data_IF_520563331976
#
_entry.id   IF_520563331976
#
_cell.length_a   1.000
_cell.length_b   1.000
_cell.length_c   1.000
_cell.angle_alpha   90.00
_cell.angle_beta   90.00
_cell.angle_gamma   90.00
#
_symmetry.space_group_name_H-M   'P 1'
#
loop_
_entity.id
_entity.type
_entity.pdbx_description
1 polymer ?
#
# COMPACT_ATOMS: atom_id res chain seq x y z
N UNK A 1 22.29 14.14 11.39
CA UNK A 1 22.21 13.48 12.52
C UNK A 1 20.66 13.74 12.64
N UNK A 2 20.15 15.18 13.75
CA UNK A 2 19.37 15.34 14.33
C UNK A 2 18.12 15.84 13.39
N UNK A 3 18.74 16.63 12.20
CA UNK A 3 17.96 17.22 11.07
C UNK A 3 17.10 15.74 10.32
N UNK A 4 17.84 14.52 10.19
CA UNK A 4 17.44 13.42 9.19
C UNK A 4 16.48 12.79 10.31
N UNK A 5 17.06 12.57 11.31
CA UNK A 5 16.07 12.40 12.73
C UNK A 5 14.80 12.49 12.76
N UNK A 6 14.33 14.53 12.58
CA UNK A 6 13.48 14.86 12.87
C UNK A 6 12.74 14.21 11.15
N UNK A 7 13.46 14.69 10.42
CA UNK A 7 12.80 14.67 8.69
C UNK A 7 12.22 12.66 8.67
N UNK A 8 12.81 11.67 9.30
CA UNK A 8 12.28 10.64 9.25
C UNK A 8 10.94 10.72 10.53
N UNK A 9 11.03 11.30 11.90
CA UNK A 9 9.44 11.30 12.25
C UNK A 9 8.49 11.62 11.38
N UNK A 10 8.96 13.04 10.99
CA UNK A 10 7.68 13.41 10.11
C UNK A 10 7.11 12.30 8.92
N UNK A 11 7.93 11.86 8.38
CA UNK A 11 7.25 11.13 7.29
C UNK A 11 6.96 9.42 7.62
N UNK A 12 7.02 8.83 9.47
CA UNK A 12 6.80 8.25 9.76
C UNK A 12 5.42 8.56 10.09
N UNK A 13 4.98 9.90 10.95
CA UNK A 13 4.30 10.56 11.26
C UNK A 13 2.57 10.26 10.36
N UNK A 14 3.66 10.97 8.97
CA UNK A 14 2.77 11.12 7.76
C UNK A 14 1.72 9.74 7.13
N UNK A 15 2.98 8.52 7.31
CA UNK A 15 2.43 7.37 6.75
C UNK A 15 2.10 6.85 7.70
N UNK A 16 1.91 6.31 9.32
CA UNK A 16 1.45 6.15 9.82
C UNK A 16 -0.23 6.62 9.86
N UNK A 17 -0.64 7.65 9.95
CA UNK A 17 -2.08 8.42 9.82
C UNK A 17 -2.41 7.82 8.47
N UNK A 18 -1.81 8.32 7.14
CA UNK A 18 -2.14 8.22 5.88
C UNK A 18 -2.61 6.53 4.99
N UNK A 19 -1.77 5.87 5.61
CA UNK A 19 -1.97 4.66 5.00
C UNK A 19 -3.11 3.68 5.40
N UNK A 20 -3.35 4.35 6.32
CA UNK A 20 -5.28 3.24 7.19
C UNK A 20 -6.17 4.29 6.37
N UNK A 21 -6.07 5.66 6.24
CA UNK A 21 -7.03 6.24 5.83
C UNK A 21 -7.03 6.35 4.46
N UNK A 22 -8.25 6.62 4.15
CA UNK A 22 -8.98 6.81 2.73
C UNK A 22 -8.25 7.73 2.28
N UNK A 23 -6.85 7.96 2.30
CA UNK A 23 -6.40 9.18 1.47
C UNK A 23 -4.65 8.44 1.28
N UNK A 24 -4.34 9.14 0.29
CA UNK A 24 -3.00 8.56 -0.74
C UNK A 24 -1.80 8.68 0.37
N UNK A 25 -1.14 7.84 0.98
CA UNK A 25 0.10 7.93 1.62
C UNK A 25 0.81 8.43 0.86
N UNK A 26 1.64 7.77 -0.30
CA UNK A 26 2.31 8.02 -1.03
C UNK A 26 2.11 9.77 -1.56
N UNK A 27 0.79 9.76 -2.15
CA UNK A 27 0.84 11.40 -2.28
C UNK A 27 1.16 12.18 -1.49
N UNK A 28 0.92 11.82 -0.27
CA UNK A 28 1.12 12.73 1.55
C UNK A 28 2.88 13.07 1.25
N UNK A 29 3.12 11.61 1.53
CA UNK A 29 4.95 11.63 1.68
C UNK A 29 5.40 12.40 0.35
N UNK A 30 4.68 11.82 -1.02
CA UNK A 30 5.67 13.30 -2.00
C UNK A 30 5.39 14.77 -1.67
N UNK A 31 4.24 15.18 -1.29
CA UNK A 31 3.97 16.49 -0.65
C UNK A 31 5.04 16.85 0.37
N UNK A 32 4.75 16.39 1.24
CA UNK A 32 5.37 16.72 2.09
C UNK A 32 7.17 16.57 2.43
N UNK A 33 7.69 15.66 1.52
CA UNK A 33 8.98 15.76 1.28
C UNK A 33 9.21 17.04 0.06
N UNK A 34 8.84 17.02 -0.53
CA UNK A 34 8.78 18.32 -1.83
C UNK A 34 8.49 19.84 -1.13
N UNK A 35 7.07 19.41 -0.02
CA UNK A 35 7.27 21.28 0.27
C UNK A 35 8.45 21.77 1.82
N UNK A 36 9.06 20.56 2.01
CA UNK A 36 9.76 20.78 2.92
C UNK A 36 11.35 20.59 2.69
N UNK A 37 11.49 20.14 1.16
CA UNK A 37 13.05 19.41 0.28
C UNK A 37 13.73 18.71 1.39
N UNK A 38 13.31 17.92 1.77
CA UNK A 38 13.03 16.66 2.33
C UNK A 38 14.56 16.16 1.86
N UNK A 39 15.87 15.81 1.85
CA UNK A 39 17.05 15.07 1.60
C UNK A 39 16.73 13.39 1.90
N UNK A 40 16.30 13.15 2.83
CA UNK A 40 16.39 11.82 3.36
C UNK A 40 14.84 10.79 2.82
N UNK A 41 14.61 11.65 2.00
CA UNK A 41 13.55 10.45 0.67
C UNK A 41 14.05 9.74 -0.01
N UNK A 42 14.23 8.71 0.24
CA UNK A 42 15.06 7.24 -0.17
C UNK A 42 14.00 6.19 -0.27
N UNK A 43 14.39 4.96 -1.46
CA UNK A 43 13.17 3.96 -1.58
C UNK A 43 13.53 2.88 -0.31
N UNK A 44 14.87 2.95 0.60
CA UNK A 44 15.04 2.94 2.15
C UNK A 44 14.12 3.16 2.82
N UNK A 45 13.63 3.97 2.95
CA UNK A 45 12.71 5.36 3.82
C UNK A 45 11.52 4.75 3.46
N UNK A 46 11.41 4.80 2.29
CA UNK A 46 10.05 4.46 1.95
C UNK A 46 9.46 2.73 2.07
N UNK A 47 9.95 2.20 1.71
CA UNK A 47 9.84 0.48 2.53
C UNK A 47 9.75 0.02 3.82
N UNK A 48 10.88 1.43 4.91
CA UNK A 48 10.96 1.28 6.06
C UNK A 48 9.55 1.63 6.60
N UNK A 49 8.79 2.72 6.01
CA UNK A 49 7.68 3.45 6.45
C UNK A 49 6.40 2.42 6.66
N UNK A 50 6.42 1.22 5.18
CA UNK A 50 5.75 0.50 4.94
C UNK A 50 5.84 -0.57 6.16
N UNK A 51 6.96 -0.83 5.76
CA UNK A 51 7.34 -2.18 7.06
C UNK A 51 6.80 -1.90 8.54
N UNK A 52 6.78 -0.81 9.10
CA UNK A 52 6.68 0.00 9.92
C UNK A 52 5.00 0.23 10.27
N UNK A 53 4.28 0.40 9.09
CA UNK A 53 2.60 0.23 9.09
C UNK A 53 2.68 -1.60 8.89
N UNK A 54 3.19 -2.12 8.54
CA UNK A 54 2.64 -3.58 7.93
C UNK A 54 2.59 -4.29 9.45
N UNK A 55 3.97 -3.72 10.44
CA UNK A 55 4.38 -4.69 11.74
C UNK A 55 2.93 -3.64 12.95
N UNK A 56 2.29 -2.45 12.74
CA UNK A 56 1.25 -2.01 13.59
C UNK A 56 0.17 -2.79 13.17
N UNK A 57 -0.48 -2.96 11.63
CA UNK A 57 -1.69 -3.13 11.60
C UNK A 57 -1.66 -4.74 12.22
N UNK A 58 -0.69 -5.52 11.78
CA UNK A 58 -0.45 -7.29 12.21
C UNK A 58 -0.66 -6.97 13.79
N UNK A 59 -0.25 -6.17 14.56
CA UNK A 59 -0.28 -5.98 15.76
C UNK A 59 -1.73 -5.35 16.54
N UNK A 60 -2.52 -4.67 15.99
CA UNK A 60 -3.16 -4.05 15.86
C UNK A 60 -4.24 -5.17 16.01
N UNK A 61 -3.93 -6.13 14.72
CA UNK A 61 -5.31 -7.26 14.84
C UNK A 61 -4.94 -8.56 15.21
N UNK A 62 -3.74 -8.93 15.98
CA UNK A 62 -2.62 -9.97 16.13
C UNK A 62 -3.93 -11.56 16.91
N UNK A 63 -5.03 -10.04 17.45
CA UNK A 63 -6.54 -11.08 18.19
C UNK A 63 -7.30 -12.05 17.13
N UNK A 64 -7.38 -11.35 15.87
CA UNK A 64 -8.03 -11.90 14.54
C UNK A 64 -7.23 -12.47 13.92
N UNK A 65 -5.88 -12.48 13.91
CA UNK A 65 -5.22 -13.45 12.97
C UNK A 65 -4.39 -14.52 13.79
N UNK A 66 -4.90 -14.66 15.29
CA UNK A 66 -4.45 -15.66 15.83
C UNK A 66 -5.83 -16.65 15.72
N UNK A 67 -6.99 -15.97 15.48
CA UNK A 67 -8.20 -16.73 15.18
C UNK A 67 -8.62 -17.08 13.83
N UNK A 68 -8.14 -16.51 12.86
CA UNK A 68 -7.49 -16.93 11.34
C UNK A 68 -7.23 -18.13 11.48
N UNK A 69 -6.51 -18.39 12.19
CA UNK A 69 -5.52 -20.32 12.24
C UNK A 69 -7.03 -21.35 12.28
N UNK A 70 -7.84 -20.79 13.33
CA UNK A 70 -9.47 -21.40 13.34
C UNK A 70 -9.92 -20.95 12.60
N UNK A 71 -10.51 -19.80 11.85
CA UNK A 71 -11.65 -19.58 11.04
C UNK A 71 -10.57 -19.55 9.85
N UNK A 72 -10.41 -21.21 9.05
CA UNK A 72 -9.59 -20.83 7.60
C UNK A 72 -10.48 -20.02 6.84
N UNK A 73 -11.96 -20.14 6.51
CA UNK A 73 -12.58 -19.26 6.10
C UNK A 73 -12.36 -17.64 5.34
N UNK A 74 -11.89 -17.19 6.74
CA UNK A 74 -11.98 -15.64 6.69
C UNK A 74 -10.29 -15.40 6.15
N UNK A 75 -9.39 -16.14 6.37
CA UNK A 75 -8.18 -16.40 6.02
C UNK A 75 -8.16 -16.25 4.48
N UNK A 76 -8.89 -17.94 4.03
CA UNK A 76 -9.08 -17.80 2.60
C UNK A 76 -9.27 -16.89 1.75
N UNK A 77 -10.42 -16.20 2.04
CA UNK A 77 -10.89 -15.09 2.18
C UNK A 77 -10.17 -13.62 1.78
N UNK A 78 -9.25 -13.75 2.60
CA UNK A 78 -8.20 -12.68 2.32
C UNK A 78 -6.85 -13.01 1.30
N UNK A 79 -6.21 -13.85 1.63
CA UNK A 79 -5.47 -14.53 0.43
C UNK A 79 -6.23 -14.47 -1.04
N UNK A 80 -7.38 -15.36 -1.04
CA UNK A 80 -8.06 -14.90 -2.47
C UNK A 80 -8.89 -13.35 -3.06
N UNK A 81 -8.98 -12.43 -2.08
CA UNK A 81 -8.75 -11.41 -1.97
C UNK A 81 -7.97 -10.26 -2.72
N UNK A 82 -6.44 -10.39 -2.17
CA UNK A 82 -5.38 -10.04 -2.36
C UNK A 82 -4.34 -10.38 -3.92
N UNK A 83 -4.42 -11.91 -3.88
CA UNK A 83 -4.55 -12.98 -5.50
C UNK A 83 -4.40 -11.78 -6.78
N UNK A 84 -5.39 -10.42 -6.85
CA UNK A 84 -6.00 -9.83 -8.47
C UNK A 84 -4.29 -8.73 -7.92
N UNK A 85 -4.43 -8.53 -7.01
CA UNK A 85 -3.50 -7.17 -6.32
C UNK A 85 -2.20 -7.87 -6.74
N UNK A 86 -1.63 -9.07 -6.29
CA UNK A 86 -0.61 -9.32 -6.14
C UNK A 86 -0.13 -9.66 -7.55
N UNK A 87 -0.62 -9.61 -8.60
CA UNK A 87 -0.73 -10.75 -10.02
C UNK A 87 -0.31 -9.34 -10.71
N UNK A 88 -1.37 -8.54 -10.72
CA UNK A 88 -1.42 -7.47 -11.27
C UNK A 88 0.05 -6.34 -10.83
N UNK A 89 0.27 -6.33 -9.35
CA UNK A 89 1.38 -5.42 -8.78
C UNK A 89 2.52 -6.22 -9.29
N UNK A 90 2.67 -7.65 -9.51
CA UNK A 90 4.19 -8.35 -10.53
C UNK A 90 3.87 -8.04 -11.80
N UNK A 91 3.25 -7.71 -12.31
CA UNK A 91 3.42 -7.52 -13.87
C UNK A 91 3.51 -5.63 -14.03
N UNK A 92 3.25 -4.47 -13.50
CA UNK A 92 3.32 -3.68 -13.46
C UNK A 92 5.02 -3.36 -13.16
N UNK A 93 5.43 -3.73 -11.61
CA UNK A 93 6.70 -3.88 -11.56
C UNK A 93 8.00 -4.53 -12.82
N UNK A 94 7.70 -5.80 -13.40
CA UNK A 94 8.10 -6.00 -14.15
C UNK A 94 8.41 -4.74 -15.63
N UNK A 95 7.37 -4.36 -15.49
CA UNK A 95 7.39 -3.73 -17.58
C UNK A 95 7.54 -1.96 -16.85
N UNK A 96 8.07 -2.19 -15.63
CA UNK A 96 8.72 -0.16 -14.92
C UNK A 96 8.01 0.69 -15.55
N UNK A 97 6.47 0.56 -16.16
CA UNK A 97 5.44 1.00 -16.65
C UNK A 97 4.93 2.39 -15.62
N UNK A 98 4.93 1.68 -14.48
CA UNK A 98 4.67 2.76 -12.88
C UNK A 98 5.12 3.96 -13.14
N UNK A 99 6.11 4.21 -13.60
CA UNK A 99 7.46 5.77 -13.78
C UNK A 99 6.39 6.36 -14.49
N UNK A 100 5.67 6.03 -15.42
CA UNK A 100 5.20 7.00 -16.43
C UNK A 100 3.97 7.84 -16.06
N UNK A 101 3.31 6.90 -14.82
CA UNK A 101 1.88 7.47 -14.51
C UNK A 101 2.66 8.23 -13.21
N UNK A 102 3.73 8.58 -12.50
CA UNK A 102 4.09 9.50 -11.35
C UNK A 102 4.04 10.69 -11.52
N UNK A 103 2.93 11.45 -11.85
CA UNK A 103 3.05 12.68 -12.08
C UNK A 103 2.34 13.49 -11.27
N UNK A 104 2.39 14.73 -10.47
CA UNK A 104 1.42 15.38 -9.92
C UNK A 104 -0.21 15.46 -10.31
N UNK A 105 -0.11 15.71 -11.44
CA UNK A 105 -1.60 16.04 -11.85
C UNK A 105 -1.86 14.78 -12.24
N UNK A 106 -1.57 13.86 -12.42
CA UNK A 106 -2.46 12.05 -12.22
C UNK A 106 -2.49 12.36 -10.74
N UNK A 107 -1.77 12.24 -9.95
CA UNK A 107 -2.02 12.09 -8.28
C UNK A 107 -3.28 12.64 -8.20
N UNK A 108 -3.11 14.27 -8.32
CA UNK A 108 -3.93 14.96 -8.01
C UNK A 108 -5.68 14.42 -8.70
N UNK A 109 -5.74 14.62 -9.90
CA UNK A 109 -7.11 14.23 -10.87
C UNK A 109 -7.29 12.62 -10.41
N UNK A 110 -6.48 11.97 -9.88
CA UNK A 110 -7.04 10.39 -9.70
C UNK A 110 -7.69 10.67 -7.91
N UNK A 111 -6.61 11.56 -7.10
CA UNK A 111 -7.44 11.72 -5.39
C UNK A 111 -8.44 12.13 -5.61
N UNK A 112 -8.80 13.01 -6.75
CA UNK A 112 -10.04 14.11 -7.19
C UNK A 112 -10.96 12.87 -7.08
N UNK A 113 -11.12 12.45 -7.58
CA UNK A 113 -11.94 11.12 -8.42
C UNK A 113 -12.29 10.12 -7.76
N UNK A 114 -11.22 9.36 -7.30
CA UNK A 114 -11.93 8.12 -6.36
C UNK A 114 -12.18 8.41 -4.92
N UNK A 115 -11.54 10.03 -4.41
CA UNK A 115 -12.80 10.54 -3.83
C UNK A 115 -14.12 10.74 -3.42
N UNK A 116 -14.32 11.59 -5.06
CA UNK A 116 -15.98 11.52 -5.17
C UNK A 116 -16.04 9.95 -5.36
N UNK A 117 -16.16 8.90 -6.20
CA UNK A 117 -16.48 7.76 -6.41
C UNK A 117 -16.53 7.07 -4.49
N UNK A 118 -15.59 7.43 -3.49
CA UNK A 118 -15.97 6.69 -2.04
C UNK A 118 -16.96 7.66 -1.24
N UNK A 119 -16.67 8.98 -1.73
CA UNK A 119 -18.46 9.77 -1.69
C UNK A 119 -19.48 9.33 -2.03
N UNK A 120 -20.10 8.90 -2.68
CA UNK A 120 -20.80 8.38 -3.28
C UNK A 120 -21.58 6.93 -2.91
N UNK A 121 -20.10 6.13 -2.95
CA UNK A 121 -20.28 4.90 -2.30
C UNK A 121 -20.71 4.60 -0.86
N UNK A 122 -20.15 5.75 0.03
CA UNK A 122 -20.51 6.12 1.25
C UNK A 122 -21.94 6.14 2.15
N UNK A 123 -22.39 6.26 0.42
CA UNK A 123 -24.19 6.82 0.88
C UNK A 123 -25.09 5.54 0.50
N UNK A 124 -24.77 4.77 0.26
CA UNK A 124 -25.17 3.22 0.24
C UNK A 124 -25.96 2.89 1.14
N UNK A 125 -27.19 2.25 1.38
CA UNK A 125 -27.73 1.68 2.49
C UNK A 125 -26.61 1.03 3.28
N UNK A 126 -27.15 0.59 4.44
CA UNK A 126 -25.86 -0.88 5.42
C UNK A 126 -27.34 -1.93 5.74
N UNK A 127 -26.63 -3.01 4.85
CA UNK A 127 -27.67 -4.47 4.90
C UNK A 127 -26.48 -5.53 5.42
N UNK A 128 -25.49 -5.56 5.08
CA UNK A 128 -24.33 -6.68 4.85
C UNK A 128 -23.36 -6.42 6.41
N UNK A 129 -23.00 -7.44 6.70
CA UNK A 129 -21.91 -7.95 8.05
C UNK A 129 -20.86 -8.92 7.34
N UNK A 130 -19.61 -8.73 7.61
CA UNK A 130 -18.82 -9.06 7.60
C UNK A 130 -18.78 -10.62 7.86
N UNK A 131 -19.19 -10.89 8.88
CA UNK A 131 -18.90 -12.26 9.87
C UNK A 131 -20.40 -13.13 8.99
N UNK A 132 -21.13 -12.69 8.25
CA UNK A 132 -22.39 -13.30 7.83
C UNK A 132 -22.22 -13.30 5.72
N UNK A 133 -21.93 -11.95 5.72
CA UNK A 133 -21.83 -11.49 3.70
C UNK A 133 -21.26 -11.37 3.28
N UNK A 134 -19.69 -11.75 3.86
CA UNK A 134 -18.26 -11.97 3.32
C UNK A 134 -18.34 -13.41 3.11
N UNK A 135 -18.18 -13.20 1.36
CA UNK A 135 -17.72 -14.24 0.63
C UNK A 135 -16.89 -14.41 -0.72
N UNK A 136 -16.65 -15.39 -1.32
CA UNK A 136 -15.39 -15.53 -2.20
C UNK A 136 -16.19 -14.20 -3.32
N UNK A 137 -17.52 -14.22 -3.97
CA UNK A 137 -17.85 -13.46 -4.84
C UNK A 137 -17.45 -11.72 -4.61
N UNK A 138 -17.81 -11.48 -3.65
CA UNK A 138 -17.73 -10.01 -2.60
C UNK A 138 -16.31 -10.32 -2.62
N UNK A 139 -15.18 -10.65 -1.47
CA UNK A 139 -13.82 -10.53 -1.88
C UNK A 139 -13.43 -10.59 -3.11
N UNK A 140 -13.85 -11.19 -3.78
CA UNK A 140 -12.95 -11.54 -5.19
C UNK A 140 -13.39 -9.75 -5.85
N UNK A 141 -14.33 -9.65 -5.94
CA UNK A 141 -14.75 -8.13 -6.22
C UNK A 141 -13.95 -6.94 -5.84
N UNK A 142 -13.90 -6.74 -4.17
CA UNK A 142 -12.97 -5.97 -3.74
C UNK A 142 -11.50 -5.76 -3.72
N UNK A 143 -10.68 -7.38 -4.42
CA UNK A 143 -9.85 -7.38 -4.70
C UNK A 143 -9.57 -7.28 -6.02
N UNK A 144 -10.44 -7.57 -7.03
CA UNK A 144 -10.35 -6.69 -8.52
C UNK A 144 -10.12 -5.05 -8.34
N UNK A 145 -11.06 -4.08 -7.51
CA UNK A 145 -11.13 -2.86 -7.10
C UNK A 145 -9.59 -2.58 -6.65
N UNK A 146 -9.15 -3.04 -5.93
CA UNK A 146 -7.50 -2.89 -5.63
C UNK A 146 -6.55 -3.01 -6.63
N UNK A 147 -6.97 -3.21 -7.21
CA UNK A 147 -5.84 -3.61 -8.55
C UNK A 147 -5.33 -1.87 -9.00
N UNK A 148 -6.71 -1.49 -8.74
CA UNK A 148 -6.80 0.39 -9.24
C UNK A 148 -5.91 1.48 -7.99
N UNK A 149 -5.41 0.38 -7.12
CA UNK A 149 -4.34 0.98 -6.07
C UNK A 149 -2.92 1.15 -6.40
N UNK A 150 -2.79 0.44 -7.73
CA UNK A 150 -1.83 0.70 -8.46
C UNK A 150 -0.87 1.72 -8.91
N UNK A 151 -2.36 2.37 -9.26
CA UNK A 151 -2.49 3.82 -10.32
C UNK A 151 -2.11 4.95 -9.03
N UNK A 152 -1.04 5.71 -9.28
CA UNK A 152 -0.60 6.96 -7.90
C UNK A 152 -1.93 7.22 -8.15
N UNK A 153 -1.84 8.34 -6.74
CA UNK A 153 -2.87 8.77 -6.16
C UNK A 153 -4.18 8.40 -5.93
N UNK A 154 -4.56 6.98 -6.15
CA UNK A 154 -5.96 6.07 -5.85
C UNK A 154 -5.10 6.09 -4.66
N UNK A 155 -5.72 5.80 -3.05
CA UNK A 155 -5.56 5.49 -1.91
C UNK A 155 -6.03 3.81 -2.27
N UNK A 156 -5.19 2.61 -1.75
CA UNK A 156 -5.78 1.48 -1.73
C UNK A 156 -7.09 1.64 -0.79
N UNK A 157 -6.79 2.23 0.85
CA UNK A 157 -7.63 2.12 1.64
C UNK A 157 -8.85 2.65 1.38
N UNK A 158 -8.87 3.60 0.26
CA UNK A 158 -9.77 4.24 -0.14
C UNK A 158 -10.34 3.59 -1.42
N UNK A 159 -10.04 2.87 -1.94
CA UNK A 159 -10.50 1.94 -3.09
C UNK A 159 -11.25 0.71 -2.62
N UNK A 160 -10.54 -0.05 -1.64
CA UNK A 160 -11.13 -1.15 -0.98
C UNK A 160 -12.25 -1.12 -0.23
N UNK A 161 -12.52 0.22 0.27
CA UNK A 161 -13.76 0.40 1.72
C UNK A 161 -14.39 1.17 0.36
N UNK A 162 -14.73 1.38 -0.81
CA UNK A 162 -15.25 1.90 -2.07
C UNK A 162 -15.61 0.73 -2.02
N UNK A 163 -15.19 0.19 -2.66
CA UNK A 163 -15.55 -1.39 -3.30
C UNK A 163 -16.45 -2.24 -2.26
N UNK A 164 -16.25 -1.96 -0.73
CA UNK A 164 -17.11 -2.90 0.50
C UNK A 164 -18.19 -1.78 0.50
N UNK A 165 -18.47 -0.62 0.61
CA UNK A 165 -19.65 0.26 0.59
C UNK A 165 -20.38 -0.03 -0.76
N UNK A 166 -19.59 0.10 -1.85
CA UNK A 166 -20.67 -0.28 -2.98
C UNK A 166 -21.62 -1.73 -2.65
N UNK A 167 -20.76 -2.87 -1.92
CA UNK A 167 -21.36 -3.61 -1.86
C UNK A 167 -22.54 -4.08 -0.91
N UNK A 168 -22.50 -2.91 -0.14
CA UNK A 168 -23.83 -2.42 1.32
C UNK A 168 -22.99 -3.16 2.83
N UNK A 169 -21.73 -3.10 2.48
CA UNK A 169 -21.09 -3.35 4.26
C UNK A 169 -20.90 -2.10 4.87
N UNK A 170 -21.15 -2.71 6.29
CA UNK A 170 -21.00 -1.25 7.50
C UNK A 170 -19.88 -0.58 6.76
N UNK A 171 -20.00 0.60 7.57
CA UNK A 171 -18.21 1.46 7.70
C UNK A 171 -17.22 0.29 8.17
N UNK A 172 -17.39 0.14 9.80
CA UNK A 172 -16.56 -0.62 10.36
C UNK A 172 -16.22 -1.93 9.75
N UNK A 173 -17.23 -2.82 9.05
CA UNK A 173 -16.69 -3.83 8.55
C UNK A 173 -15.87 -3.60 6.93
N UNK A 174 -16.59 -2.60 6.32
CA UNK A 174 -15.78 -1.80 5.27
C UNK A 174 -14.40 -1.86 5.60
N UNK A 175 -13.91 -0.96 6.45
CA UNK A 175 -12.49 -0.37 7.22
C UNK A 175 -12.06 -1.94 7.60
N UNK A 176 -12.13 -2.71 8.19
CA UNK A 176 -11.66 -4.07 8.84
C UNK A 176 -11.46 -4.82 7.51
N UNK A 177 -12.20 -4.95 6.44
CA UNK A 177 -11.76 -5.78 5.31
C UNK A 177 -10.99 -5.31 4.67
N UNK A 178 -10.83 -3.90 4.65
CA UNK A 178 -9.83 -3.24 3.66
C UNK A 178 -8.33 -3.16 4.30
N UNK A 179 -8.25 -3.10 6.13
CA UNK A 179 -7.22 -3.35 6.80
C UNK A 179 -6.24 -4.89 6.51
N UNK A 180 -7.59 -5.90 6.72
CA UNK A 180 -7.24 -7.10 6.61
C UNK A 180 -6.61 -7.54 5.32
N UNK A 181 -6.93 -6.93 3.97
CA UNK A 181 -6.48 -7.05 3.07
C UNK A 181 -5.23 -6.12 2.60
N UNK A 182 -4.39 -5.06 3.16
CA UNK A 182 -3.86 -4.73 3.51
C UNK A 182 -2.16 -5.57 4.23
N UNK A 183 -2.60 -6.36 4.70
CA UNK A 183 -1.79 -7.13 5.26
C UNK A 183 -0.77 -7.43 4.19
N UNK A 184 -1.16 -8.98 3.38
CA UNK A 184 -0.48 -9.26 2.18
C UNK A 184 -0.30 -8.47 1.07
N UNK A 185 -0.84 -7.04 0.88
CA UNK A 185 0.06 -6.04 0.42
C UNK A 185 0.58 -5.00 0.25
N UNK A 186 0.99 -4.96 1.85
CA UNK A 186 2.27 -4.29 2.28
C UNK A 186 3.21 -5.71 2.64
N UNK A 187 3.09 -5.86 2.75
CA UNK A 187 3.91 -7.07 2.76
C UNK A 187 5.20 -7.32 1.40
N UNK A 188 3.75 -7.88 0.10
CA UNK A 188 4.21 -8.02 -1.09
C UNK A 188 5.22 -6.49 -1.52
N UNK A 189 4.40 -5.50 -1.30
CA UNK A 189 5.10 -4.14 -1.77
C UNK A 189 6.81 -3.76 -1.23
N UNK A 190 6.64 -4.22 0.24
CA UNK A 190 7.66 -4.45 1.35
C UNK A 190 8.89 -5.21 0.73
N UNK A 191 8.11 -6.38 0.13
CA UNK A 191 9.18 -7.71 0.06
C UNK A 191 10.09 -7.49 -1.49
N UNK A 192 9.37 -6.48 -2.66
CA UNK A 192 9.83 -6.56 -4.10
C UNK A 192 10.61 -4.85 -4.09
N UNK A 193 9.91 -4.16 -2.86
CA UNK A 193 11.37 -2.84 -2.18
C UNK A 193 12.47 -3.36 -1.72
N UNK A 194 12.34 -4.20 -1.08
CA UNK A 194 13.86 -4.53 -0.02
C UNK A 194 14.71 -5.21 -1.38
N UNK A 195 14.04 -6.58 -2.65
CA UNK A 195 14.51 -6.74 -3.21
C UNK A 195 15.24 -5.64 -4.24
N UNK A 196 14.29 -4.41 -4.79
CA UNK A 196 15.32 -3.54 -5.52
C UNK A 196 16.30 -2.71 -4.67
N UNK A 197 16.00 -2.74 -3.24
CA UNK A 197 17.52 -2.01 -2.55
C UNK A 197 18.12 -2.71 -2.49
N UNK A 198 18.34 -4.01 -2.44
CA UNK A 198 19.60 -5.18 -2.53
C UNK A 198 19.84 -4.85 -4.01
N UNK A 199 19.52 -4.91 -5.08
CA UNK A 199 19.71 -4.98 -6.31
C UNK A 199 20.62 -3.96 -6.55
N UNK A 200 20.00 -2.55 -6.83
CA UNK A 200 20.86 -1.25 -6.43
C UNK A 200 21.84 -0.87 -5.54
N UNK A 201 22.21 -1.43 -4.27
CA UNK A 201 23.44 -1.54 -3.50
C UNK A 201 24.60 -2.69 -4.21
N UNK A 202 23.87 -3.77 -4.72
CA UNK A 202 24.92 -4.80 -5.55
C UNK A 202 25.60 -4.36 -6.77
N UNK A 203 24.73 -3.25 -7.48
CA UNK A 203 25.10 -2.68 -8.89
C UNK A 203 25.95 -1.13 -8.28
N UNK A 204 26.07 -0.66 -7.19
CA UNK A 204 26.89 0.16 -6.72
C UNK A 204 27.89 -0.25 -6.36
N UNK A 205 28.39 -1.19 -5.73
CA UNK A 205 29.18 -1.74 -5.63
C UNK A 205 30.58 -2.20 -6.48
N UNK A 206 29.73 -3.11 -7.67
CA UNK A 206 29.92 -3.35 -9.16
C UNK A 206 30.54 -2.48 -9.81
N UNK A 207 30.21 -1.19 -9.58
CA UNK A 207 30.55 -0.18 -10.55
C UNK A 207 32.20 0.62 -9.32
N UNK A 208 31.98 0.47 -8.11
CA UNK A 208 32.77 1.21 -7.36
C UNK A 208 34.07 0.28 -7.11
N UNK A 209 33.82 -1.36 -7.27
CA UNK A 209 35.15 -2.32 -7.82
C UNK A 209 36.12 -1.36 -8.30
N UNK A 210 37.28 -1.26 -8.55
CA UNK A 210 38.64 -1.09 -9.17
C UNK A 210 38.46 -1.94 -10.43
N UNK A 211 38.71 -1.43 -11.57
CA UNK A 211 38.50 -2.35 -13.06
C UNK A 211 40.44 -2.96 -12.99
N UNK A 212 40.10 -3.79 -12.96
CA UNK A 212 41.35 -4.84 -13.30
C UNK A 212 42.83 -4.01 -13.80
N UNK A 213 42.67 -2.79 -14.92
CA UNK A 213 42.94 -2.25 -15.52
C UNK A 213 43.42 -0.91 -14.96
N UNK A 214 42.86 -0.92 -13.31
CA UNK A 214 43.28 0.58 -12.30
C UNK A 214 44.10 -0.19 -11.36
N UNK A 215 44.25 -1.16 -11.44
CA UNK A 215 45.32 -1.76 -10.59
C UNK A 215 46.40 -2.59 -11.24
N UNK A 216 46.86 -2.07 -12.89
CA UNK A 216 47.64 -1.92 -13.25
C UNK A 216 48.81 -0.87 -13.71
N UNK A 217 48.49 -0.17 -13.43
CA UNK A 217 49.00 1.38 -13.18
C UNK A 217 49.97 1.55 -12.07
#
# INVERSE_FOLDING_TARGET
MLQDFIEILILSAVQGISEFLPISSSAHLILVSNFYDLETSSLLIDISLHLGSLIAVIFYFRKELFDLRNNNRLLSLIIIGSLPLIFFGYILYSTEFIHLLRNTKVIASTTLFFGFILFFADQRKIDRNISTDLNIKSVLLIGLFQILALIPGVSRAGITITAARFLNFNRTDASKISFLLSIPALAGASFLGLREAFEQSIDCLLYTSPSPRDLAQ
#
